data_IF_890717698146
#
_entry.id   IF_890717698146
#
_cell.length_a   1.000
_cell.length_b   1.000
_cell.length_c   1.000
_cell.angle_alpha   90.00
_cell.angle_beta   90.00
_cell.angle_gamma   90.00
#
_symmetry.space_group_name_H-M   'P 1'
#
loop_
_entity.id
_entity.type
_entity.pdbx_description
1 polymer ?
#
# COMPACT_ATOMS: atom_id res chain seq x y z
N UNK A 1 7.68 9.06 3.66
CA UNK A 1 8.64 7.95 3.03
C UNK A 1 7.88 7.23 2.10
N UNK A 2 8.66 6.48 0.76
CA UNK A 2 7.72 5.60 -0.09
C UNK A 2 9.23 4.67 0.17
N UNK A 3 8.19 3.10 0.61
CA UNK A 3 8.99 1.90 0.57
C UNK A 3 7.83 1.04 -0.27
N UNK A 4 8.35 -0.28 -1.50
CA UNK A 4 8.26 -1.24 -1.71
C UNK A 4 8.97 -2.08 -1.89
N UNK A 5 8.72 -3.28 -1.82
CA UNK A 5 9.02 -5.15 -1.39
C UNK A 5 8.59 -5.99 -2.11
N UNK A 6 9.31 -6.18 -3.30
CA UNK A 6 7.99 -7.60 -3.91
C UNK A 6 9.16 -8.83 -4.28
N UNK A 7 8.34 -9.88 -4.06
CA UNK A 7 8.98 -11.54 -3.92
C UNK A 7 8.44 -12.14 -4.64
N UNK A 8 9.23 -12.83 -5.59
CA UNK A 8 8.24 -14.06 -6.15
C UNK A 8 8.84 -15.20 -5.73
N UNK A 9 7.71 -16.65 -5.33
CA UNK A 9 7.64 -17.62 -4.39
C UNK A 9 7.23 -18.47 -5.66
N UNK A 10 7.52 -19.94 -5.40
CA UNK A 10 7.25 -20.90 -5.73
C UNK A 10 7.13 -21.66 -7.40
N UNK A 11 7.48 -22.64 -7.56
CA UNK A 11 7.27 -23.24 -9.34
C UNK A 11 6.09 -22.55 -10.32
N UNK A 12 5.20 -21.85 -9.39
CA UNK A 12 3.91 -21.48 -10.28
C UNK A 12 4.06 -19.62 -10.32
N UNK A 13 5.11 -19.10 -9.58
CA UNK A 13 5.39 -18.11 -9.88
C UNK A 13 4.83 -17.06 -9.31
N UNK A 14 4.17 -17.07 -7.83
CA UNK A 14 3.39 -16.10 -6.47
C UNK A 14 3.91 -14.92 -6.58
N UNK A 15 3.29 -13.73 -6.85
CA UNK A 15 4.25 -12.98 -6.25
C UNK A 15 3.64 -12.15 -5.30
N UNK A 16 4.38 -11.97 -4.38
CA UNK A 16 3.80 -11.27 -2.95
C UNK A 16 4.15 -9.97 -3.03
N UNK A 17 3.98 -8.50 -2.79
CA UNK A 17 4.08 -7.52 -2.72
C UNK A 17 3.86 -7.05 -1.76
N UNK A 18 4.54 -5.84 -1.28
CA UNK A 18 4.29 -4.90 0.55
C UNK A 18 4.50 -3.63 0.08
N UNK A 19 4.07 -2.47 0.03
CA UNK A 19 4.04 -1.27 -0.37
C UNK A 19 3.68 -0.30 1.42
N UNK A 20 4.55 0.76 1.68
CA UNK A 20 4.04 1.33 3.09
C UNK A 20 4.52 3.17 2.05
N UNK A 21 3.27 4.08 2.67
CA UNK A 21 3.40 5.26 2.18
C UNK A 21 3.38 6.08 3.04
N UNK A 22 4.18 6.57 4.13
CA UNK A 22 3.88 7.62 4.89
C UNK A 22 3.81 9.00 4.25
N UNK A 23 2.53 9.89 4.47
CA UNK A 23 1.87 11.66 4.13
C UNK A 23 1.58 12.06 5.30
N UNK A 24 2.11 13.31 4.79
CA UNK A 24 2.15 14.87 6.19
C UNK A 24 1.55 15.10 5.57
N UNK A 25 0.06 15.99 5.87
CA UNK A 25 -0.53 16.65 4.97
C UNK A 25 -1.37 17.66 6.31
N UNK A 26 -0.75 19.37 5.34
CA UNK A 26 -0.78 20.20 6.58
C UNK A 26 -2.08 20.65 6.53
N UNK A 27 -2.93 21.00 7.52
CA UNK A 27 -4.47 21.51 7.49
C UNK A 27 -4.47 22.69 7.36
N UNK A 28 -4.55 22.86 5.96
CA UNK A 28 -5.22 24.84 5.78
C UNK A 28 -6.53 25.21 6.26
N UNK A 29 -6.65 26.49 6.06
CA UNK A 29 -7.43 27.20 6.64
C UNK A 29 -7.91 27.92 7.91
N UNK A 30 -8.84 27.49 8.46
CA UNK A 30 -9.11 27.75 10.06
C UNK A 30 -8.31 27.05 11.13
N UNK A 31 -7.69 26.22 10.53
CA UNK A 31 -6.76 25.01 11.35
C UNK A 31 -5.07 26.03 11.19
N UNK A 32 -5.04 26.54 10.32
CA UNK A 32 -3.54 27.39 9.80
C UNK A 32 -2.70 28.29 11.05
N UNK A 33 -3.38 29.12 11.72
CA UNK A 33 -3.51 29.72 12.91
C UNK A 33 -2.60 28.44 14.08
N UNK A 34 -3.09 27.05 14.09
CA UNK A 34 -2.96 25.66 15.04
C UNK A 34 -1.75 25.09 14.59
N UNK A 35 -1.33 25.45 13.76
CA UNK A 35 -0.37 24.43 13.07
C UNK A 35 -0.19 22.98 13.10
N UNK A 36 -1.72 22.52 12.28
CA UNK A 36 -2.19 21.73 12.95
C UNK A 36 -1.91 20.30 11.44
N UNK A 37 -0.79 19.76 11.55
CA UNK A 37 0.24 18.68 10.79
C UNK A 37 -0.62 17.06 11.22
N UNK A 38 -1.24 16.73 9.95
CA UNK A 38 -1.63 15.14 9.95
C UNK A 38 -0.78 14.40 9.69
N UNK A 39 -0.73 13.53 10.25
CA UNK A 39 0.47 12.86 9.62
C UNK A 39 -0.48 11.09 9.25
N UNK A 40 -0.39 10.56 7.95
CA UNK A 40 -1.02 9.28 7.44
C UNK A 40 -0.32 8.94 6.96
N UNK A 41 -0.42 6.97 7.66
CA UNK A 41 0.33 6.11 6.86
C UNK A 41 -0.21 4.82 6.75
N UNK A 42 0.20 4.62 5.04
CA UNK A 42 -0.88 3.39 4.47
C UNK A 42 0.46 2.19 4.48
N UNK A 43 0.05 1.26 4.40
CA UNK A 43 0.42 0.10 4.15
C UNK A 43 -0.27 -0.77 3.36
N UNK A 44 -0.20 -1.33 2.53
CA UNK A 44 -0.53 -2.00 1.53
C UNK A 44 -0.03 -2.89 0.76
N UNK A 45 -0.79 -4.44 1.20
CA UNK A 45 0.25 -6.05 0.41
C UNK A 45 -0.86 -6.35 -0.08
N UNK A 46 0.17 -6.76 -1.37
CA UNK A 46 -0.86 -7.50 -2.74
C UNK A 46 0.08 -9.10 -2.62
N UNK A 47 -1.05 -9.94 -3.24
CA UNK A 47 -0.66 -11.30 -3.36
C UNK A 47 -1.27 -11.97 -4.72
N UNK A 48 -0.30 -12.19 -5.87
CA UNK A 48 -0.88 -12.63 -6.88
C UNK A 48 -0.55 -13.49 -7.17
N UNK A 49 -1.59 -15.14 -7.42
CA UNK A 49 -1.59 -16.26 -7.74
C UNK A 49 -2.02 -16.48 -8.79
N UNK A 50 -0.72 -17.18 -10.32
CA UNK A 50 -1.36 -17.59 -11.46
C UNK A 50 -2.04 -18.75 -11.07
N UNK A 51 -3.62 -19.31 -11.34
CA UNK A 51 -4.20 -20.45 -11.64
C UNK A 51 -3.91 -20.76 -12.95
N UNK A 52 -3.82 -20.75 -13.63
CA UNK A 52 -3.95 -21.29 -15.34
C UNK A 52 -2.76 -20.74 -15.94
N UNK A 53 -1.91 -21.39 -16.78
CA UNK A 53 -1.01 -20.68 -17.80
C UNK A 53 -1.00 -21.59 -18.69
N UNK A 54 -1.55 -21.48 -20.29
CA UNK A 54 -1.95 -21.79 -21.12
C UNK A 54 -1.17 -20.88 -22.85
N UNK A 55 -0.82 -21.40 -23.53
CA UNK A 55 -0.65 -21.25 -24.67
C UNK A 55 -1.53 -19.93 -25.26
N UNK A 56 -2.81 -20.16 -25.15
CA UNK A 56 -3.58 -19.43 -25.64
C UNK A 56 -4.22 -17.95 -24.36
N UNK A 57 -3.80 -17.96 -23.09
CA UNK A 57 -3.76 -17.20 -22.30
C UNK A 57 -3.58 -18.06 -21.05
N UNK A 58 -3.61 -16.78 -19.96
CA UNK A 58 -3.44 -16.96 -18.43
C UNK A 58 -4.53 -16.41 -17.48
N UNK A 59 -4.90 -17.55 -16.52
CA UNK A 59 -5.91 -16.70 -15.49
C UNK A 59 -5.20 -16.57 -14.30
N UNK A 60 -5.02 -15.52 -13.27
CA UNK A 60 -4.20 -14.84 -11.88
C UNK A 60 -5.80 -14.53 -11.26
N UNK A 61 -5.44 -14.32 -9.74
CA UNK A 61 -6.26 -14.08 -8.54
C UNK A 61 -5.31 -13.24 -7.92
N UNK A 62 -5.90 -11.67 -7.79
CA UNK A 62 -4.99 -10.97 -7.26
C UNK A 62 -5.78 -10.90 -5.82
N UNK A 63 -4.93 -10.62 -4.40
CA UNK A 63 -5.63 -10.23 -3.70
C UNK A 63 -4.68 -8.68 -2.79
N UNK A 64 -5.74 -7.99 -3.05
CA UNK A 64 -4.53 -6.58 -2.37
C UNK A 64 -5.33 -6.33 -0.58
N UNK A 65 -4.78 -6.00 0.07
CA UNK A 65 -5.07 -5.43 1.55
C UNK A 65 -4.32 -4.40 1.85
N UNK A 66 -5.36 -2.83 2.03
CA UNK A 66 -5.32 -1.76 2.44
C UNK A 66 -5.34 -1.64 4.12
N UNK A 67 -4.46 -0.99 4.68
CA UNK A 67 -4.29 -0.41 5.49
C UNK A 67 -3.64 0.80 5.88
N UNK A 68 -4.77 1.78 6.09
CA UNK A 68 -5.08 3.20 6.67
C UNK A 68 -4.56 3.92 8.15
N UNK A 69 -3.27 4.40 8.65
CA UNK A 69 -3.48 4.94 9.58
C UNK A 69 -3.07 6.08 9.91
N UNK A 70 -3.86 6.52 10.82
CA UNK A 70 -4.09 8.47 10.51
C UNK A 70 -3.28 8.81 12.17
N UNK A 71 -2.67 9.26 12.10
CA UNK A 71 -2.21 10.37 13.49
C UNK A 71 -2.38 11.42 13.20
N UNK A 72 -2.99 12.28 14.01
CA UNK A 72 -3.52 13.88 14.29
C UNK A 72 -1.99 13.87 15.22
N UNK A 73 -1.33 15.14 14.81
CA UNK A 73 -0.02 16.04 15.58
C UNK A 73 -1.19 16.83 16.44
N UNK A 74 -0.79 16.85 17.41
CA UNK A 74 -1.22 18.13 18.39
C UNK A 74 0.33 18.26 19.29
N UNK A 75 1.12 19.27 18.83
CA UNK A 75 2.34 19.99 19.62
C UNK A 75 1.53 20.06 20.80
#
# INVERSE_FOLDING_TARGET
MRALFQVTAGSVSTRIGVARSDMTCRLGGEFEDLDCSKKSSMCRALVTLPLVRSRHGSVSVRFAYESRKVRLGRD
#
